data_IF_246107476049
#
_entry.id   IF_246107476049
#
_cell.length_a   1.000
_cell.length_b   1.000
_cell.length_c   1.000
_cell.angle_alpha   90.00
_cell.angle_beta   90.00
_cell.angle_gamma   90.00
#
_symmetry.space_group_name_H-M   'P 1'
#
loop_
_entity.id
_entity.type
_entity.pdbx_description
1 polymer ?
#
# COMPACT_ATOMS: atom_id res chain seq x y z
N UNK A 1 27.25 -15.10 17.97
CA UNK A 1 27.46 -13.49 18.70
C UNK A 1 26.11 -13.29 18.00
N UNK A 2 25.07 -12.50 18.79
CA UNK A 2 24.03 -12.46 18.58
C UNK A 2 24.20 -10.54 18.36
N UNK A 3 23.54 -10.30 16.64
CA UNK A 3 23.38 -9.29 15.77
C UNK A 3 22.97 -8.10 16.55
N UNK A 4 23.84 -7.16 16.92
CA UNK A 4 23.04 -6.21 17.73
C UNK A 4 22.23 -5.34 16.67
N UNK A 5 21.06 -5.02 17.03
CA UNK A 5 19.80 -4.87 15.97
C UNK A 5 19.34 -3.65 16.23
N UNK A 6 20.12 -2.36 15.73
CA UNK A 6 19.45 -0.72 16.39
C UNK A 6 17.68 -0.57 15.70
N UNK A 7 17.23 -0.61 17.20
CA UNK A 7 15.79 -0.32 16.50
C UNK A 7 15.37 1.55 16.71
N UNK A 8 14.84 1.71 15.30
CA UNK A 8 14.58 3.13 15.13
C UNK A 8 13.12 3.13 15.95
N UNK A 9 12.53 4.64 16.71
CA UNK A 9 11.73 4.74 16.80
C UNK A 9 10.35 4.59 16.29
N UNK A 10 9.12 4.13 16.96
CA UNK A 10 7.77 4.46 16.10
C UNK A 10 7.23 5.09 15.12
N UNK A 11 7.15 4.30 14.35
CA UNK A 11 7.04 5.51 13.15
C UNK A 11 5.33 5.56 12.68
N UNK A 12 5.07 6.42 12.77
CA UNK A 12 3.23 6.84 12.77
C UNK A 12 2.75 7.34 11.48
N UNK A 13 3.51 8.15 10.78
CA UNK A 13 2.67 8.74 9.31
C UNK A 13 4.20 8.88 8.31
N UNK A 14 3.57 8.53 7.03
CA UNK A 14 4.29 9.20 5.83
C UNK A 14 3.97 10.17 5.67
N UNK A 15 5.24 11.16 5.56
CA UNK A 15 5.22 12.26 5.26
C UNK A 15 5.58 12.90 3.58
N UNK A 16 6.78 11.64 3.37
CA UNK A 16 7.07 12.31 1.95
C UNK A 16 7.58 11.20 1.47
N UNK A 17 7.87 10.64 0.29
CA UNK A 17 8.60 10.08 -0.68
C UNK A 17 9.43 10.39 -1.86
N UNK A 18 10.43 10.11 -1.91
CA UNK A 18 11.94 10.74 -3.26
C UNK A 18 12.32 9.35 -4.33
N UNK A 19 13.27 9.84 -5.02
CA UNK A 19 14.17 9.31 -5.59
C UNK A 19 15.83 9.71 -5.50
N UNK A 20 16.81 9.48 -4.82
CA UNK A 20 17.75 9.80 -4.22
C UNK A 20 18.87 9.20 -6.17
N UNK A 21 18.81 9.64 -7.22
CA UNK A 21 19.45 9.19 -7.81
C UNK A 21 20.91 8.88 -7.84
N UNK A 22 21.30 9.85 -7.35
CA UNK A 22 22.73 10.02 -6.65
C UNK A 22 22.80 8.62 -5.58
N UNK A 23 22.03 8.37 -4.84
CA UNK A 23 22.73 7.14 -4.33
C UNK A 23 22.04 5.88 -4.80
N UNK A 24 21.28 6.18 -5.30
CA UNK A 24 20.43 4.81 -6.36
C UNK A 24 19.37 4.37 -5.30
N UNK A 25 18.76 5.28 -4.31
CA UNK A 25 17.81 4.97 -3.18
C UNK A 25 16.54 6.01 -3.33
N UNK A 26 15.52 4.96 -2.71
CA UNK A 26 13.91 5.38 -2.89
C UNK A 26 13.82 5.47 -1.44
N UNK A 27 13.64 7.25 -0.70
CA UNK A 27 13.94 7.76 0.43
C UNK A 27 11.93 7.86 0.59
N UNK A 28 11.87 7.59 2.15
CA UNK A 28 10.23 7.79 2.42
C UNK A 28 10.80 8.18 3.69
N UNK A 29 10.09 9.61 4.09
CA UNK A 29 10.12 10.39 5.20
C UNK A 29 8.97 10.31 6.11
N UNK A 30 9.18 9.70 7.28
CA UNK A 30 8.20 9.61 8.56
C UNK A 30 8.24 10.83 9.95
N UNK A 31 7.24 10.62 10.41
CA UNK A 31 6.97 11.65 11.54
C UNK A 31 6.77 10.21 12.65
N UNK A 32 7.68 10.27 13.51
CA UNK A 32 7.55 9.25 14.81
C UNK A 32 6.41 9.79 15.85
N UNK A 33 6.38 8.77 17.14
CA UNK A 33 5.51 8.94 18.08
C UNK A 33 6.16 10.24 18.82
N UNK A 34 7.60 10.46 18.68
CA UNK A 34 8.22 11.52 19.24
C UNK A 34 8.23 12.60 18.46
N UNK A 35 7.59 12.59 17.67
CA UNK A 35 7.31 14.29 17.24
C UNK A 35 8.24 14.61 16.31
N UNK A 36 9.18 13.45 16.16
CA UNK A 36 10.74 13.57 14.93
C UNK A 36 10.35 13.24 14.03
N UNK A 37 10.93 14.06 12.67
CA UNK A 37 11.31 13.18 11.55
C UNK A 37 12.49 12.30 10.85
N UNK A 38 12.38 11.33 10.37
CA UNK A 38 12.99 10.19 10.55
C UNK A 38 13.40 10.09 8.57
N UNK A 39 14.17 10.25 7.62
CA UNK A 39 14.19 9.33 6.37
C UNK A 39 15.06 8.18 6.47
N UNK A 40 14.23 7.44 5.91
CA UNK A 40 14.73 5.75 5.71
C UNK A 40 14.99 5.94 3.93
N UNK A 41 16.39 5.30 3.26
CA UNK A 41 16.76 4.83 2.19
C UNK A 41 16.90 3.65 2.13
N UNK A 42 15.92 3.01 1.20
CA UNK A 42 15.48 1.66 0.57
C UNK A 42 16.28 1.38 -0.63
N UNK A 43 17.60 0.27 -0.53
CA UNK A 43 17.90 0.12 -2.17
C UNK A 43 16.38 -0.42 -2.64
N UNK A 44 16.33 -0.60 -4.15
CA UNK A 44 15.52 -0.81 -4.88
C UNK A 44 14.96 -2.16 -4.67
N UNK A 45 15.99 -3.35 -4.81
CA UNK A 45 15.78 -4.56 -4.77
C UNK A 45 15.17 -5.29 -3.53
N UNK A 46 15.15 -4.50 -2.41
CA UNK A 46 14.11 -4.72 -1.25
C UNK A 46 12.87 -4.14 -0.94
N UNK A 47 12.61 -3.37 -1.45
CA UNK A 47 11.15 -2.74 -1.46
C UNK A 47 10.03 -3.51 -2.04
N UNK A 48 9.70 -4.32 -2.64
CA UNK A 48 8.59 -5.07 -2.65
C UNK A 48 8.56 -6.14 -1.61
N UNK A 49 9.44 -6.63 -1.34
CA UNK A 49 9.51 -7.49 -0.23
C UNK A 49 9.20 -6.91 1.31
N UNK A 50 9.77 -5.60 1.43
CA UNK A 50 9.38 -4.75 2.23
C UNK A 50 7.86 -4.43 2.61
N UNK A 51 7.89 -4.15 1.54
CA UNK A 51 5.84 -3.82 1.80
C UNK A 51 5.50 -4.66 2.02
N UNK A 52 5.58 -6.16 0.72
CA UNK A 52 4.90 -7.71 1.17
C UNK A 52 5.00 -8.04 2.66
N UNK A 53 6.08 -7.29 3.49
CA UNK A 53 6.09 -8.44 4.61
C UNK A 53 5.59 -7.09 5.83
N UNK A 54 5.69 -5.96 5.30
CA UNK A 54 4.65 -4.65 6.20
C UNK A 54 2.80 -5.23 6.26
N UNK A 55 2.72 -5.05 4.92
CA UNK A 55 1.23 -5.76 4.67
C UNK A 55 0.88 -6.65 5.21
N UNK A 56 1.73 -7.94 5.44
CA UNK A 56 1.04 -9.15 6.08
C UNK A 56 1.20 -9.21 7.25
N UNK A 57 2.56 -8.44 8.28
CA UNK A 57 2.39 -8.45 9.47
C UNK A 57 1.22 -6.86 9.91
N UNK A 58 1.21 -6.27 9.28
CA UNK A 58 0.13 -5.22 9.78
C UNK A 58 -1.44 -6.01 9.83
N UNK A 59 -1.76 -6.58 8.79
CA UNK A 59 -2.77 -7.65 8.70
C UNK A 59 -2.69 -8.86 10.24
N UNK A 60 -1.90 -8.93 10.46
CA UNK A 60 -2.12 -10.09 11.79
C UNK A 60 -2.12 -8.79 13.29
N UNK A 61 -1.42 -8.05 13.31
CA UNK A 61 -1.66 -6.92 13.78
C UNK A 61 -3.18 -6.54 14.34
N UNK A 62 -3.81 -6.02 13.07
CA UNK A 62 -5.14 -5.57 13.51
C UNK A 62 -5.96 -6.58 13.60
N UNK A 63 -5.91 -7.84 13.13
CA UNK A 63 -6.86 -8.76 13.67
C UNK A 63 -6.57 -8.94 14.86
N UNK A 64 -5.45 -8.41 15.73
CA UNK A 64 -5.40 -9.28 16.66
C UNK A 64 -5.79 -7.78 17.86
N UNK A 65 -6.33 -6.50 17.21
CA UNK A 65 -6.09 -5.95 18.46
C UNK A 65 -7.76 -5.84 18.60
N UNK A 66 -8.36 -5.01 20.16
CA UNK A 66 -9.77 -5.02 20.12
C UNK A 66 -10.33 -3.56 19.17
N UNK A 67 -11.37 -4.18 19.33
CA UNK A 67 -12.32 -3.23 17.98
C UNK A 67 -11.82 -1.35 18.65
N UNK A 68 -11.93 -1.18 19.67
CA UNK A 68 -11.40 0.13 20.58
C UNK A 68 -9.76 0.49 19.92
N UNK A 69 -9.17 -0.11 19.90
CA UNK A 69 -7.90 -0.15 19.62
C UNK A 69 -7.22 -0.16 17.76
N UNK A 70 -8.17 -0.32 17.34
CA UNK A 70 -7.90 -0.29 15.71
C UNK A 70 -7.41 1.12 15.27
N UNK A 71 -6.13 0.79 14.95
CA UNK A 71 -5.71 2.02 14.02
C UNK A 71 -6.28 2.56 13.03
N UNK A 72 -6.56 4.01 12.89
CA UNK A 72 -6.92 4.49 11.61
C UNK A 72 -6.12 4.10 10.88
N UNK A 73 -5.87 3.54 9.96
CA UNK A 73 -4.96 3.25 8.46
C UNK A 73 -4.83 4.15 8.00
N UNK A 74 -4.10 4.65 7.14
CA UNK A 74 -3.23 5.48 5.65
C UNK A 74 -4.08 4.64 4.98
N UNK A 75 -5.07 5.17 4.23
CA UNK A 75 -5.43 4.61 2.89
C UNK A 75 -4.63 4.50 2.18
N UNK A 76 -4.24 3.43 0.79
CA UNK A 76 -3.89 4.31 -0.38
C UNK A 76 -5.21 4.83 -1.06
N UNK A 77 -5.02 5.94 -1.11
CA UNK A 77 -6.49 6.29 -2.33
C UNK A 77 -5.84 6.45 -3.64
N UNK A 78 -7.08 5.49 -4.13
CA UNK A 78 -6.86 5.76 -6.01
C UNK A 78 -7.67 6.59 -6.33
N UNK A 79 -7.18 7.73 -7.09
CA UNK A 79 -8.10 8.51 -7.94
C UNK A 79 -8.46 8.01 -9.36
N UNK A 80 -8.00 6.88 -9.78
CA UNK A 80 -7.95 6.51 -10.83
C UNK A 80 -7.73 5.29 -11.26
N UNK A 81 -8.81 4.58 -12.07
CA UNK A 81 -8.41 2.59 -12.22
C UNK A 81 -8.20 2.72 -13.91
N UNK A 82 -7.17 1.85 -14.97
CA UNK A 82 -7.07 1.91 -16.12
C UNK A 82 -7.22 0.21 -15.82
N UNK A 83 -7.50 -0.73 -17.23
CA UNK A 83 -7.09 -2.10 -17.19
C UNK A 83 -5.69 -1.54 -18.62
N UNK A 84 -4.70 -2.75 -17.90
CA UNK A 84 -3.36 -2.62 -18.62
C UNK A 84 -3.20 -4.12 -18.78
N UNK A 85 -2.57 -4.44 -19.90
CA UNK A 85 -1.96 -5.97 -20.37
C UNK A 85 -0.43 -5.63 -20.58
N UNK A 86 0.27 -6.05 -19.79
CA UNK A 86 1.69 -6.43 -19.88
C UNK A 86 1.77 -7.24 -21.48
N UNK A 87 3.40 -6.70 -21.23
CA UNK A 87 3.99 -7.49 -22.74
C UNK A 87 3.72 -9.00 -22.46
N UNK A 88 3.38 -9.56 -21.57
CA UNK A 88 3.53 -11.11 -21.54
C UNK A 88 2.31 -11.81 -21.44
N UNK A 89 1.66 -10.86 -21.73
CA UNK A 89 -0.29 -10.99 -21.51
C UNK A 89 -1.05 -11.11 -20.42
N UNK A 90 0.11 -10.46 -19.46
CA UNK A 90 -0.85 -10.92 -18.31
C UNK A 90 -2.02 -9.15 -17.92
N UNK A 91 -2.92 -9.31 -17.44
CA UNK A 91 -3.85 -8.33 -17.74
C UNK A 91 -3.43 -7.96 -15.64
N UNK A 92 -3.58 -6.77 -15.72
CA UNK A 92 -3.19 -5.65 -14.84
C UNK A 92 -4.55 -4.72 -14.60
N UNK A 93 -4.74 -4.53 -13.48
CA UNK A 93 -5.41 -2.99 -12.86
C UNK A 93 -4.27 -1.92 -12.44
N UNK A 94 -3.96 -0.97 -13.15
CA UNK A 94 -3.27 -0.28 -12.89
C UNK A 94 -4.29 0.91 -12.35
N UNK A 95 -3.88 1.16 -10.24
CA UNK A 95 -4.35 2.32 -9.73
C UNK A 95 -3.87 3.42 -9.70
N UNK A 96 -4.17 4.75 -10.42
CA UNK A 96 -3.48 5.89 -10.30
C UNK A 96 -3.59 6.30 -9.17
N UNK A 97 -2.91 6.79 -8.46
CA UNK A 97 -2.77 7.39 -7.00
C UNK A 97 -2.99 8.75 -6.61
N UNK A 98 -3.40 9.66 -5.88
CA UNK A 98 -3.36 10.89 -5.33
C UNK A 98 -1.89 11.63 -5.71
N UNK A 99 -0.85 10.41 -5.77
CA UNK A 99 0.67 11.04 -5.37
C UNK A 99 1.25 11.13 -7.38
N UNK A 100 -0.05 10.70 -8.04
CA UNK A 100 0.25 10.81 -9.33
C UNK A 100 1.14 9.69 -9.70
N UNK A 101 1.60 8.58 -8.63
CA UNK A 101 2.28 7.10 -9.23
C UNK A 101 0.91 5.81 -9.54
N UNK A 102 1.07 5.02 -10.41
CA UNK A 102 0.60 3.82 -11.09
C UNK A 102 0.83 2.93 -9.98
N UNK A 103 -0.15 2.13 -10.10
CA UNK A 103 -0.14 0.95 -8.87
C UNK A 103 -0.18 -0.38 -9.94
N UNK A 104 0.26 -1.03 -10.49
CA UNK A 104 -0.01 -2.23 -10.93
C UNK A 104 -0.36 -3.30 -10.06
N UNK A 105 -1.69 -3.73 -10.05
CA UNK A 105 -2.52 -4.76 -9.40
C UNK A 105 -2.53 -5.71 -10.52
N UNK A 106 -1.64 -7.31 -10.30
CA UNK A 106 -1.89 -8.41 -11.47
C UNK A 106 -3.02 -9.08 -10.77
N UNK A 107 -3.85 -9.83 -11.30
CA UNK A 107 -4.44 -10.55 -11.43
C UNK A 107 -4.09 -11.85 -11.73
N UNK A 108 -5.13 -13.27 -11.18
CA UNK A 108 -5.31 -14.12 -12.02
C UNK A 108 -6.11 -14.26 -13.50
N UNK A 109 -6.46 -14.97 -13.84
CA UNK A 109 -7.28 -14.61 -14.91
C UNK A 109 -8.87 -15.40 -14.69
N UNK A 110 -8.08 -16.49 -13.55
CA UNK A 110 -9.82 -17.38 -13.21
C UNK A 110 -10.15 -16.14 -12.07
N UNK A 111 -9.69 -15.08 -11.37
CA UNK A 111 -10.52 -14.22 -10.17
C UNK A 111 -10.74 -13.17 -10.89
N UNK A 112 -10.82 -12.46 -11.89
CA UNK A 112 -11.07 -11.56 -12.82
C UNK A 112 -12.88 -11.56 -12.93
N UNK A 113 -13.39 -12.61 -13.05
CA UNK A 113 -14.56 -13.02 -13.14
C UNK A 113 -15.25 -12.48 -11.60
N UNK A 114 -14.33 -13.29 -10.60
CA UNK A 114 -14.94 -12.94 -9.30
C UNK A 114 -14.72 -11.38 -9.25
N UNK A 115 -14.02 -10.76 -9.38
CA UNK A 115 -13.90 -9.30 -9.00
C UNK A 115 -14.54 -8.60 -9.97
N UNK A 116 -15.41 -9.00 -11.34
CA UNK A 116 -16.13 -8.44 -12.13
C UNK A 116 -17.45 -8.26 -10.81
N UNK A 117 -17.51 -9.55 -10.84
CA UNK A 117 -19.65 -9.85 -9.61
C UNK A 117 -19.40 -8.89 -8.35
N UNK A 118 -17.83 -8.98 -7.46
CA UNK A 118 -17.71 -8.34 -6.77
C UNK A 118 -17.74 -6.51 -6.87
N UNK A 119 -17.54 -5.52 -7.83
CA UNK A 119 -17.22 -4.70 -8.27
C UNK A 119 -18.68 -4.04 -8.60
N UNK A 120 -19.52 -5.33 -9.37
CA UNK A 120 -20.86 -4.94 -9.94
C UNK A 120 -21.58 -4.90 -8.38
N UNK A 121 -21.96 -5.65 -7.37
CA UNK A 121 -22.44 -5.77 -6.24
C UNK A 121 -22.19 -4.52 -5.59
N UNK A 122 -20.64 -4.00 -5.64
CA UNK A 122 -20.20 -3.03 -4.65
C UNK A 122 -20.87 -1.15 -5.33
N UNK A 123 -20.97 -1.62 -6.84
CA UNK A 123 -21.57 -0.18 -7.49
C UNK A 123 -23.12 0.08 -7.43
N UNK A 124 -23.84 -1.26 -6.99
CA UNK A 124 -25.10 -1.00 -6.88
C UNK A 124 -25.34 -0.69 -5.35
N UNK A 125 -24.55 -1.24 -4.21
CA UNK A 125 -24.59 -0.42 -2.78
C UNK A 125 -24.11 0.73 -2.52
N UNK A 126 -23.12 1.60 -3.68
CA UNK A 126 -22.77 2.67 -4.12
C UNK A 126 -24.10 3.70 -4.45
N UNK A 127 -24.93 3.38 -5.12
CA UNK A 127 -25.63 4.24 -5.73
C UNK A 127 -26.82 4.64 -5.15
N UNK A 128 -26.42 6.15 -4.49
CA UNK A 128 -27.39 6.74 -3.39
C UNK A 128 -28.84 6.77 -4.25
N UNK A 129 -29.18 6.21 -5.38
CA UNK A 129 -30.89 5.88 -5.46
C UNK A 129 -31.38 4.81 -4.65
N UNK A 130 -30.16 3.40 -4.82
CA UNK A 130 -30.26 2.30 -4.05
C UNK A 130 -31.33 2.58 -2.61
N UNK A 131 -30.96 3.28 -1.97
CA UNK A 131 -30.86 3.48 -0.34
C UNK A 131 -32.24 4.20 0.10
N UNK A 132 -32.95 4.60 -0.99
CA UNK A 132 -35.00 4.88 -0.75
C UNK A 132 -35.57 3.39 -0.65
#
# INVERSE_FOLDING_TARGET
MAEIVMKAPTLEVVLASGVDRSAGTISVTFGSVDRKKFQLDFAPKCVPLAIAALAAQMGKLVAALPAERTPDLQGIRAIGTQLAMKDDGTVAILLRLESGADLPLEFQAKDLARLRDQIDEAAKLADPKARH
#
